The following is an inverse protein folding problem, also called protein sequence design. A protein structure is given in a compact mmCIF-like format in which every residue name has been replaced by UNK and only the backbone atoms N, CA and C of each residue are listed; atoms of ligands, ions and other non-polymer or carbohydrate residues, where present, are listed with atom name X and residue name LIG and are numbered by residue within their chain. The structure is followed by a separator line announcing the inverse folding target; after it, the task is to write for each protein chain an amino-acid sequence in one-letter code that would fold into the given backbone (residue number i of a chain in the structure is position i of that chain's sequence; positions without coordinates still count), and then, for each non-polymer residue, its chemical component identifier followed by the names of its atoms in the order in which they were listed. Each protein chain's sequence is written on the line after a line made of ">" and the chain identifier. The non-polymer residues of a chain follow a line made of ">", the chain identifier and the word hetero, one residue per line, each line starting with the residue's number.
data_IF_607985487338
#
_entry.id   IF_607985487338
#
_cell.length_a   1.000
_cell.length_b   1.000
_cell.length_c   1.000
_cell.angle_alpha   90.00
_cell.angle_beta   90.00
_cell.angle_gamma   90.00
#
_symmetry.space_group_name_H-M   'P 1'
#
loop_
_entity.id
_entity.type
_entity.pdbx_description
1 polymer ?
#
# COMPACT_ATOMS: atom_id res chain seq x y z
N UNK A 1 -12.94 17.43 -2.16
CA UNK A 1 -13.65 16.11 -1.66
C UNK A 1 -13.60 15.47 -2.14
N UNK A 2 -13.52 13.73 -1.83
CA UNK A 2 -13.30 13.06 -2.19
C UNK A 2 -14.54 11.86 -1.98
N UNK A 3 -15.02 11.52 -3.59
CA UNK A 3 -16.23 10.79 -3.12
C UNK A 3 -16.16 9.00 -2.89
N UNK A 4 -14.76 8.51 -3.47
CA UNK A 4 -14.23 7.27 -3.46
C UNK A 4 -13.01 7.16 -3.08
N UNK A 5 -12.50 5.97 -2.38
CA UNK A 5 -11.37 5.76 -1.63
C UNK A 5 -10.38 5.62 -3.06
N UNK A 6 -10.18 5.25 -4.32
CA UNK A 6 -9.74 5.23 -5.32
C UNK A 6 -9.41 6.76 -5.99
N UNK A 7 -10.60 7.57 -6.07
CA UNK A 7 -10.53 9.27 -6.66
C UNK A 7 -9.23 9.70 -5.17
N UNK A 8 -9.78 9.12 -3.91
CA UNK A 8 -8.01 9.56 -3.14
C UNK A 8 -7.16 9.41 -3.43
N UNK A 9 -7.17 8.09 -3.52
CA UNK A 9 -5.69 6.90 -3.81
C UNK A 9 -5.15 8.01 -4.88
N UNK A 10 -5.70 8.04 -6.28
CA UNK A 10 -4.93 8.55 -7.56
C UNK A 10 -4.51 9.57 -7.31
N UNK A 11 -5.23 10.95 -6.59
CA UNK A 11 -4.66 12.51 -6.36
C UNK A 11 -3.09 12.25 -5.01
N UNK A 12 -3.01 11.10 -4.59
CA UNK A 12 -1.77 10.96 -3.90
C UNK A 12 -0.22 10.57 -4.73
N UNK A 13 -1.21 9.50 -5.62
CA UNK A 13 0.26 9.30 -6.34
C UNK A 13 1.11 9.97 -7.11
N UNK A 14 1.09 11.27 -7.93
CA UNK A 14 1.85 12.45 -8.40
C UNK A 14 3.03 12.80 -6.97
N UNK A 15 2.27 12.74 -6.00
CA UNK A 15 3.46 12.90 -4.45
C UNK A 15 4.12 11.91 -4.30
N UNK A 16 3.52 10.71 -3.87
CA UNK A 16 3.63 9.12 -3.35
C UNK A 16 4.87 8.64 -4.35
N UNK A 17 4.85 8.48 -5.69
CA UNK A 17 5.46 7.93 -6.20
C UNK A 17 7.09 8.57 -6.45
N UNK A 18 6.96 9.52 -6.41
CA UNK A 18 8.66 10.13 -6.29
C UNK A 18 9.87 9.70 -4.96
N UNK A 19 9.24 8.49 -4.28
CA UNK A 19 10.02 8.31 -3.11
C UNK A 19 10.34 6.34 -3.56
N UNK A 20 9.65 5.78 -4.66
CA UNK A 20 10.05 4.95 -4.90
C UNK A 20 10.87 4.54 -6.59
N UNK A 21 11.35 3.56 -6.26
CA UNK A 21 12.37 2.53 -7.45
C UNK A 21 10.85 1.87 -8.48
N UNK A 22 10.34 1.46 -7.68
CA UNK A 22 9.15 0.47 -8.33
C UNK A 22 8.02 0.64 -7.39
N UNK A 23 7.02 1.04 -7.92
CA UNK A 23 5.37 0.66 -7.16
C UNK A 23 4.50 0.08 -8.41
N UNK A 24 3.29 -0.12 -7.49
CA UNK A 24 2.33 -0.83 -7.93
C UNK A 24 1.07 -0.85 -7.00
N UNK A 25 -0.39 -0.95 -7.52
CA UNK A 25 -1.56 -1.06 -7.07
C UNK A 25 -2.11 -2.51 -6.57
N UNK A 26 -2.95 -2.52 -5.72
CA UNK A 26 -3.89 -3.48 -5.37
C UNK A 26 -2.89 -5.28 -5.31
N UNK A 27 -1.73 -4.92 -4.53
CA UNK A 27 -1.00 -6.28 -4.39
C UNK A 27 -1.40 -7.03 -3.84
N UNK A 28 -2.04 -8.56 -3.97
CA UNK A 28 -2.82 -9.38 -2.79
C UNK A 28 -1.32 -10.00 -2.18
N UNK A 29 -1.75 -11.00 -0.56
CA UNK A 29 -0.98 -11.56 -0.10
C UNK A 29 -2.32 -12.46 0.86
N UNK A 30 -1.92 -13.62 0.96
CA UNK A 30 -2.89 -14.43 1.38
C UNK A 30 -4.53 -14.27 0.88
N UNK A 31 -5.40 -13.84 1.32
CA UNK A 31 -6.93 -13.83 0.68
C UNK A 31 -6.99 -11.89 1.17
N UNK A 32 -6.07 -11.27 1.30
CA UNK A 32 -6.15 -9.89 1.30
C UNK A 32 -5.21 -9.18 0.53
N UNK A 33 -5.84 -7.83 0.53
CA UNK A 33 -5.49 -6.70 -1.01
C UNK A 33 -5.04 -5.39 -0.38
N UNK A 34 -3.59 -4.98 -0.40
CA UNK A 34 -2.99 -3.99 -0.25
C UNK A 34 -3.26 -2.89 -1.35
N UNK A 35 -3.40 -1.57 -1.01
CA UNK A 35 -3.63 -0.28 -1.98
C UNK A 35 -2.75 -0.22 -2.50
N UNK A 36 -1.77 0.12 -2.31
CA UNK A 36 -0.38 0.67 -2.78
C UNK A 36 0.66 -0.07 -2.10
N UNK A 37 1.63 -0.61 -3.14
CA UNK A 37 2.67 -0.80 -2.64
C UNK A 37 4.25 -0.64 -3.64
N UNK A 38 5.21 -0.19 -3.14
CA UNK A 38 6.71 -0.02 -3.50
C UNK A 38 7.69 -0.46 -2.91
N UNK A 39 8.82 -0.24 -3.69
CA UNK A 39 10.28 -0.60 -3.26
C UNK A 39 11.09 1.25 -3.28
N UNK A 40 11.42 1.38 -1.91
CA UNK A 40 12.23 2.59 -2.27
C UNK A 40 13.82 2.77 -2.49
N UNK A 41 14.45 3.38 -2.95
CA UNK A 41 15.34 3.16 -3.24
C UNK A 41 17.01 2.50 -2.31
N UNK A 42 17.08 2.27 -1.27
CA UNK A 42 17.24 1.23 -0.72
C UNK A 42 16.84 -0.26 -0.68
N UNK A 43 15.90 -0.08 -1.42
CA UNK A 43 15.47 -1.34 -1.66
C UNK A 43 14.32 -2.19 0.08
N UNK A 44 14.00 -1.16 0.62
CA UNK A 44 12.91 -1.71 1.27
C UNK A 44 11.90 -1.64 0.78
N UNK A 45 10.83 -2.61 0.99
CA UNK A 45 9.39 -2.16 1.28
C UNK A 45 8.16 -1.46 1.75
N UNK A 46 7.38 -0.98 0.76
CA UNK A 46 6.34 -0.35 1.77
C UNK A 46 5.10 -0.32 1.02
N UNK A 47 3.91 -0.69 2.13
CA UNK A 47 2.38 -0.95 1.87
C UNK A 47 1.81 -0.01 2.27
N UNK A 48 1.00 0.67 1.86
CA UNK A 48 0.12 1.39 1.83
C UNK A 48 -1.26 1.08 1.92
N UNK A 49 -2.64 1.13 3.06
CA UNK A 49 -3.86 1.24 2.89
C UNK A 49 -4.28 2.62 2.88
N UNK A 50 -5.33 2.89 2.08
CA UNK A 50 -6.58 4.26 1.58
C UNK A 50 -7.56 4.06 2.33
N UNK A 51 -7.84 5.08 3.08
CA UNK A 51 -9.28 5.45 3.69
C UNK A 51 -9.67 6.68 3.86
N UNK A 52 -10.78 6.94 3.42
CA UNK A 52 -11.94 8.22 3.51
C UNK A 52 -11.65 8.01 4.93
N UNK A 53 -12.08 7.66 5.78
CA UNK A 53 -13.15 7.92 7.14
C UNK A 53 -12.63 6.69 8.30
N UNK A 54 -12.98 5.79 7.93
CA UNK A 54 -12.88 4.47 9.14
C UNK A 54 -10.94 4.21 9.15
N UNK A 55 -11.06 4.73 9.94
CA UNK A 55 -9.07 4.63 10.51
C UNK A 55 -9.13 3.80 11.39
N UNK A 56 -9.86 3.03 12.26
CA UNK A 56 -9.95 1.79 12.87
C UNK A 56 -9.79 1.03 11.28
N UNK A 57 -10.27 0.68 11.08
CA UNK A 57 -10.29 -0.43 9.50
C UNK A 57 -9.27 -0.24 8.86
N UNK A 58 -8.40 0.95 8.71
CA UNK A 58 -7.73 1.18 8.05
C UNK A 58 -6.44 0.76 8.50
N UNK A 59 -6.16 0.88 9.66
CA UNK A 59 -5.12 0.00 11.11
C UNK A 59 -5.33 -1.05 10.31
N UNK A 60 -6.77 -1.98 11.07
CA UNK A 60 -6.78 -3.12 10.88
C UNK A 60 -6.04 -4.14 9.56
N UNK A 61 -6.26 -3.36 8.43
CA UNK A 61 -6.17 -3.75 7.05
C UNK A 61 -4.79 -3.70 6.86
N UNK A 62 -4.06 -2.49 6.97
CA UNK A 62 -2.49 -2.20 7.13
C UNK A 62 -1.43 -3.16 7.86
N UNK A 63 -2.50 -3.80 9.22
CA UNK A 63 -1.83 -4.28 10.21
C UNK A 63 -1.85 -6.12 9.85
N UNK A 64 -2.37 -6.28 8.90
CA UNK A 64 -2.58 -7.56 7.95
C UNK A 64 -1.66 -7.80 7.33
N UNK A 65 -0.94 -6.89 6.84
CA UNK A 65 0.23 -6.79 6.26
C UNK A 65 1.79 -6.63 6.60
N UNK A 66 1.76 -6.58 8.11
CA UNK A 66 2.92 -6.16 8.65
C UNK A 66 4.29 -7.24 8.55
N UNK A 67 3.57 -8.65 8.13
CA UNK A 67 4.90 -9.57 8.46
C UNK A 67 5.32 -9.72 7.09
N UNK A 68 5.14 -8.84 5.97
CA UNK A 68 5.62 -8.99 4.64
C UNK A 68 6.15 -7.93 4.16
N UNK A 69 6.07 -6.78 4.53
CA UNK A 69 6.66 -5.35 4.08
C UNK A 69 7.54 -4.45 5.35
N UNK A 70 8.70 -3.85 4.93
CA UNK A 70 9.57 -3.24 5.70
C UNK A 70 8.49 -2.66 6.49
N UNK A 71 7.74 -1.71 5.96
CA UNK A 71 7.26 -0.35 6.63
C UNK A 71 5.47 -0.51 5.90
N UNK A 72 4.42 -0.28 6.76
CA UNK A 72 3.26 -0.15 6.26
C UNK A 72 2.49 0.94 7.32
N UNK A 73 1.97 1.81 6.33
CA UNK A 73 1.25 3.01 6.57
C UNK A 73 -0.23 2.72 6.39
N UNK A 74 -1.18 3.86 6.74
CA UNK A 74 -2.32 4.23 5.99
C UNK A 74 -2.09 5.34 5.53
N UNK A 75 -3.33 6.04 4.46
CA UNK A 75 -3.27 7.43 4.46
C UNK A 75 -4.56 7.72 4.04
N UNK A 76 -4.81 8.94 4.47
CA UNK A 76 -6.25 9.07 4.82
C UNK A 76 -6.06 10.90 4.27
N UNK A 77 -6.93 11.67 3.98
CA UNK A 77 -7.21 13.06 3.72
C UNK A 77 -7.37 13.83 4.80
N UNK A 78 -7.27 12.89 5.99
CA UNK A 78 -7.49 14.02 7.34
C UNK A 78 -7.03 13.26 8.47
N UNK A 79 -6.69 14.26 9.47
CA UNK A 79 -5.87 13.94 10.92
C UNK A 79 -7.07 12.89 11.37
N UNK A 80 -6.73 12.16 12.24
CA UNK A 80 -7.53 11.46 13.47
C UNK A 80 -7.21 11.38 14.39
N UNK A 81 -7.41 12.38 15.60
CA UNK A 81 -6.05 12.28 16.56
C UNK A 81 -6.16 10.88 17.33
N UNK A 82 -7.27 10.23 17.75
CA UNK A 82 -7.52 8.87 18.33
C UNK A 82 -6.60 7.60 17.26
N UNK A 83 -6.45 7.60 16.00
CA UNK A 83 -5.99 7.08 14.94
C UNK A 83 -4.36 6.72 15.49
N UNK A 84 -3.60 7.97 16.22
CA UNK A 84 -2.18 7.72 16.67
C UNK A 84 -1.90 6.66 17.95
N UNK A 85 -2.15 6.68 18.49
CA UNK A 85 -2.28 5.48 19.73
C UNK A 85 -2.36 4.22 19.30
N UNK A 86 -3.67 4.17 18.69
CA UNK A 86 -3.65 2.61 18.31
C UNK A 86 -2.74 2.17 16.76
N UNK A 87 -2.45 3.28 15.87
CA UNK A 87 -1.53 2.94 15.14
C UNK A 87 -0.01 3.17 15.38
N UNK A 88 0.64 3.46 16.34
CA UNK A 88 1.67 3.45 17.20
C UNK A 88 2.08 2.03 17.76
N UNK A 89 0.52 2.02 18.42
CA UNK A 89 1.09 0.49 19.22
C UNK A 89 1.17 -0.69 17.83
N UNK A 90 0.20 -0.43 16.68
CA UNK A 90 0.53 -1.51 15.99
C UNK A 90 1.57 -1.61 15.08
N UNK A 91 2.71 -0.85 15.16
CA UNK A 91 3.46 -0.17 14.16
C UNK A 91 3.22 0.30 12.65
N UNK A 92 2.14 0.56 12.71
CA UNK A 92 1.63 1.40 11.65
C UNK A 92 1.56 2.79 11.51
N UNK A 93 2.49 3.32 10.14
CA UNK A 93 2.77 4.92 9.84
C UNK A 93 1.71 4.98 9.40
N UNK A 94 1.47 6.69 10.31
CA UNK A 94 0.14 7.56 9.46
C UNK A 94 0.36 8.75 8.74
N UNK A 95 0.34 8.70 7.18
CA UNK A 95 0.25 9.73 6.21
C UNK A 95 -1.08 10.49 6.27
N UNK A 96 -0.91 11.70 6.40
CA UNK A 96 -1.98 12.73 5.97
C UNK A 96 -2.12 13.08 4.95
N UNK A 97 -3.01 13.28 3.98
CA UNK A 97 -2.59 14.02 2.44
C UNK A 97 -3.95 15.04 2.30
N UNK A 98 -4.06 16.51 2.32
CA UNK A 98 -4.27 17.10 2.27
C UNK A 98 -3.36 18.16 1.53
N UNK A 99 -3.91 18.05 -0.01
CA UNK A 99 -2.85 18.65 -0.58
C UNK A 99 -1.47 18.54 -0.66
N UNK A 100 -1.02 17.66 -0.31
CA UNK A 100 0.56 17.03 -0.27
C UNK A 100 0.42 16.10 0.83
N UNK A 101 1.43 15.00 1.02
CA UNK A 101 1.82 13.84 2.05
C UNK A 101 2.24 14.68 3.08
N UNK A 102 1.85 14.33 4.20
CA UNK A 102 2.77 14.66 5.62
C UNK A 102 2.59 13.33 6.46
N UNK A 103 3.89 12.80 6.55
CA UNK A 103 3.90 11.79 7.84
C UNK A 103 3.58 12.28 9.09
N UNK A 104 2.77 12.32 9.83
CA UNK A 104 2.06 12.32 11.10
C UNK A 104 2.66 11.76 11.73
N UNK A 105 2.82 10.03 11.84
CA UNK A 105 3.64 8.74 12.46
C UNK A 105 4.14 8.08 12.10
N UNK A 106 5.56 7.86 12.13
CA UNK A 106 6.71 7.33 11.57
C UNK A 106 6.12 5.44 11.92
N UNK A 107 6.18 4.95 10.85
CA UNK A 107 5.55 2.92 10.91
C UNK A 107 7.08 2.46 11.65
N UNK A 108 7.08 1.33 12.86
CA UNK A 108 7.88 0.50 13.22
C UNK A 108 8.44 -0.41 11.74
N UNK A 109 9.93 -0.40 11.89
CA UNK A 109 10.49 -1.13 10.60
C UNK A 109 10.20 -2.71 10.94
N UNK A 110 9.56 -3.68 10.63
CA UNK A 110 9.25 -4.68 10.70
C UNK A 110 10.54 -6.12 10.01
N UNK A 111 11.77 -6.36 10.83
CA UNK A 111 12.58 -6.65 10.72
C UNK A 111 12.66 -7.98 10.13
N UNK A 112 11.60 -8.68 11.02
CA UNK A 112 11.63 -10.34 10.90
C UNK A 112 10.47 -10.92 9.92
N UNK A 113 10.72 -9.97 8.49
CA UNK A 113 9.47 -10.70 7.38
C UNK A 113 9.49 -12.37 7.55
N UNK A 114 8.57 -12.73 6.95
CA UNK A 114 8.48 -13.63 6.61
C UNK A 114 8.72 -14.12 5.00
N UNK A 115 9.81 -14.53 4.79
CA UNK A 115 10.70 -14.11 3.38
C UNK A 115 10.22 -14.52 2.23
N UNK A 116 9.34 -15.90 2.32
CA UNK A 116 9.01 -16.90 1.10
C UNK A 116 7.76 -15.73 0.49
N UNK A 117 6.81 -15.15 1.66
CA UNK A 117 5.75 -14.39 0.97
C UNK A 117 6.08 -12.48 0.90
N UNK A 118 7.39 -11.88 1.32
CA UNK A 118 7.78 -10.82 0.76
C UNK A 118 8.83 -10.72 -0.21
N UNK A 119 9.33 -12.04 -0.55
CA UNK A 119 9.97 -12.35 -1.71
C UNK A 119 9.05 -12.02 -2.87
N UNK A 120 7.99 -13.11 -2.63
CA UNK A 120 6.74 -13.12 -3.73
C UNK A 120 6.36 -11.47 -4.29
N UNK A 121 6.15 -11.24 -3.37
CA UNK A 121 5.80 -9.44 -2.57
C UNK A 121 6.53 -8.16 -3.63
N UNK A 122 7.65 -8.61 -3.24
CA UNK A 122 9.23 -7.99 -4.09
C UNK A 122 8.71 -8.44 -5.58
N UNK A 123 9.14 -9.35 -5.42
CA UNK A 123 8.65 -10.29 -7.55
C UNK A 123 7.32 -9.57 -8.07
N UNK A 124 6.28 -9.28 -7.55
CA UNK A 124 4.99 -8.41 -7.96
C UNK A 124 4.90 -7.72 -8.05
N UNK A 125 5.42 -6.75 -7.56
CA UNK A 125 5.67 -5.21 -7.40
C UNK A 125 6.27 -5.08 -8.86
N UNK A 126 7.68 -5.45 -8.69
CA UNK A 126 8.99 -5.64 -10.24
C UNK A 126 8.25 -5.58 -11.57
N UNK A 127 7.13 -6.84 -11.40
CA UNK A 127 6.54 -7.47 -12.62
C UNK A 127 5.61 -6.31 -13.08
N UNK A 128 4.66 -5.42 -12.08
CA UNK A 128 3.54 -4.89 -12.43
C UNK A 128 3.86 -3.27 -12.34
N UNK A 129 4.95 -2.81 -12.33
CA UNK A 129 5.71 -1.34 -11.80
C UNK A 129 4.96 -0.74 -12.71
N UNK A 130 4.69 0.74 -12.44
CA UNK A 130 3.96 1.38 -13.23
C UNK A 130 4.92 2.75 -13.23
N UNK A 131 4.98 3.15 -14.66
CA UNK A 131 6.09 4.25 -14.33
C UNK A 131 5.42 5.68 -14.92
N UNK A 132 4.15 5.39 -15.73
CA UNK A 132 3.48 6.21 -15.70
C UNK A 132 2.27 6.64 -15.37
N UNK A 133 1.57 7.02 -14.47
CA UNK A 133 0.11 6.37 -13.41
C UNK A 133 -1.00 7.19 -15.07
N UNK A 134 -0.62 8.12 -15.71
CA UNK A 134 -1.54 8.67 -16.93
C UNK A 134 -1.86 8.06 -17.97
N UNK A 135 -1.05 6.65 -17.88
CA UNK A 135 -1.00 5.52 -19.06
C UNK A 135 -1.66 4.35 -18.85
N UNK A 136 -2.27 4.12 -17.33
CA UNK A 136 -3.05 3.15 -16.78
C UNK A 136 -4.21 2.99 -16.87
N UNK A 137 -4.66 1.83 -17.69
CA UNK A 137 -6.07 1.35 -17.49
C UNK A 137 -6.41 1.13 -16.17
N UNK A 138 -7.31 1.11 -15.49
CA UNK A 138 -6.89 0.55 -14.14
C UNK A 138 -7.73 -0.83 -14.36
N UNK A 139 -9.03 -1.09 -15.05
CA UNK A 139 -9.85 -2.36 -15.45
C UNK A 139 -9.04 -3.37 -16.12
N UNK A 140 -8.23 -2.54 -16.78
CA UNK A 140 -7.23 -3.58 -17.63
C UNK A 140 -5.94 -4.14 -16.43
N UNK A 141 -5.49 -3.65 -15.75
CA UNK A 141 -4.44 -3.69 -14.87
C UNK A 141 -5.29 -4.97 -13.31
N UNK A 142 -6.31 -4.79 -13.02
CA UNK A 142 -7.16 -5.58 -12.57
C UNK A 142 -6.78 -7.13 -13.05
N UNK A 143 -7.64 -7.16 -14.12
CA UNK A 143 -7.40 -8.17 -15.21
C UNK A 143 -6.26 -9.05 -15.14
N UNK A 144 -5.26 -7.96 -15.47
CA UNK A 144 -3.79 -8.64 -15.62
C UNK A 144 -3.39 -9.17 -14.13
N UNK A 145 -3.63 -8.64 -13.01
CA UNK A 145 -3.39 -9.21 -11.61
C UNK A 145 -4.44 -10.09 -11.52
N UNK A 146 -5.31 -10.68 -11.95
CA UNK A 146 -5.92 -11.76 -11.40
C UNK A 146 -5.58 -12.80 -12.71
N UNK A 147 -5.18 -12.45 -13.84
CA UNK A 147 -4.60 -13.35 -14.44
C UNK A 147 -3.05 -13.90 -13.81
N UNK A 148 -2.40 -13.44 -13.08
CA UNK A 148 -0.87 -13.48 -12.48
C UNK A 148 -0.99 -14.11 -11.54
N UNK A 149 -2.12 -13.76 -10.74
CA UNK A 149 -2.37 -14.64 -9.17
C UNK A 149 -2.86 -15.88 -10.13
N UNK A 150 -4.04 -16.36 -10.52
CA UNK A 150 -3.97 -17.51 -11.01
C UNK A 150 -2.67 -18.62 -11.76
N UNK A 151 -2.46 -18.00 -12.43
CA UNK A 151 -1.56 -18.51 -13.51
C UNK A 151 -0.29 -18.53 -12.78
N UNK A 152 0.40 -17.69 -12.18
CA UNK A 152 1.76 -17.88 -11.79
C UNK A 152 1.94 -17.89 -10.16
N UNK A 153 0.92 -17.34 -9.05
CA UNK A 153 0.68 -17.80 -7.68
C UNK A 153 0.18 -19.24 -7.47
N UNK A 154 -0.76 -19.02 -8.69
CA UNK A 154 -1.76 -20.02 -7.65
C UNK A 154 -2.93 -19.90 -7.52
N UNK A 155 -3.22 -18.28 -6.93
CA UNK A 155 -4.26 -18.15 -6.43
C UNK A 155 -5.57 -18.49 -7.06
N UNK A 156 -6.33 -19.01 -6.16
CA UNK A 156 -7.80 -18.66 -7.10
C UNK A 156 -8.63 -17.26 -7.30
N UNK A 157 -9.73 -17.51 -8.22
CA UNK A 157 -10.01 -16.33 -8.32
C UNK A 157 -11.29 -15.63 -7.16
#
# INVERSE_FOLDING_TARGET
>A
MFSTEQEFEESTIPYIEKSFLFWTWQVPAWNKVIDFAGIIPIGQTVGIEYKLKNWKKAIEQAHAHILIYDFVYICMPKRYEKAIPDARKRGVGIIVFDGKPEIILKPKWNKDLWEPKANRIREFIKHFQIHDRRNVNFDKFKELVKSYNRDILGIPE
#
